data_IF_711978998293
#
_entry.id   IF_711978998293
#
_cell.length_a   1.000
_cell.length_b   1.000
_cell.length_c   1.000
_cell.angle_alpha   90.00
_cell.angle_beta   90.00
_cell.angle_gamma   90.00
#
_symmetry.space_group_name_H-M   'P 1'
#
loop_
_entity.id
_entity.type
_entity.pdbx_description
1 polymer ?
#
# COMPACT_ATOMS: atom_id res chain seq x y z
N UNK A 1 9.06 -4.41 -24.74
CA UNK A 1 8.41 -4.56 -23.04
C UNK A 1 7.03 -5.07 -22.65
N UNK A 2 6.97 -6.03 -22.57
CA UNK A 2 5.28 -6.76 -22.50
C UNK A 2 5.05 -6.21 -21.35
N UNK A 3 4.26 -5.18 -20.98
CA UNK A 3 3.34 -5.23 -19.88
C UNK A 3 2.40 -6.31 -19.55
N UNK A 4 3.22 -6.62 -17.78
CA UNK A 4 2.96 -7.92 -17.49
C UNK A 4 0.92 -8.06 -17.11
N UNK A 5 0.27 -8.13 -18.64
CA UNK A 5 -1.07 -7.82 -18.25
C UNK A 5 -1.57 -7.95 -16.92
N UNK A 6 -1.39 -9.07 -15.93
CA UNK A 6 -1.88 -9.36 -14.77
C UNK A 6 -1.77 -8.45 -13.73
N UNK A 7 -0.48 -7.64 -13.56
CA UNK A 7 0.02 -6.23 -12.49
C UNK A 7 -0.57 -5.10 -13.39
N UNK A 8 -1.30 -4.35 -12.22
CA UNK A 8 -1.66 -3.21 -12.75
C UNK A 8 -1.25 -2.26 -11.63
N UNK A 9 -0.23 -1.31 -11.75
CA UNK A 9 -0.09 -0.18 -10.85
C UNK A 9 -0.38 0.99 -11.04
N UNK A 10 -1.25 1.77 -10.21
CA UNK A 10 -2.50 3.13 -10.45
C UNK A 10 -1.28 4.15 -9.57
N UNK A 11 -0.22 5.05 -10.13
CA UNK A 11 0.06 5.81 -9.35
C UNK A 11 -0.90 6.98 -9.04
N UNK A 12 -1.47 7.29 -8.18
CA UNK A 12 -2.49 8.59 -7.71
C UNK A 12 -1.61 9.76 -7.29
N UNK A 13 -0.67 9.05 -6.70
CA UNK A 13 0.62 10.38 -5.46
C UNK A 13 1.15 11.67 -7.07
N UNK A 14 1.31 11.19 -7.80
CA UNK A 14 1.86 11.91 -9.00
C UNK A 14 0.68 13.24 -8.98
N UNK A 15 -0.37 13.04 -8.85
CA UNK A 15 -1.31 14.42 -9.72
C UNK A 15 -1.20 15.03 -7.88
N UNK A 16 -1.05 14.72 -6.64
CA UNK A 16 -0.51 15.36 -5.37
C UNK A 16 0.73 16.11 -5.77
N UNK A 17 1.38 15.60 -6.17
CA UNK A 17 3.18 16.29 -6.30
C UNK A 17 3.39 17.12 -7.48
N UNK A 18 1.84 17.18 -8.14
CA UNK A 18 1.94 18.12 -9.17
C UNK A 18 1.49 19.42 -8.31
N UNK A 19 0.00 19.13 -7.66
CA UNK A 19 -0.61 20.60 -7.10
C UNK A 19 0.27 21.03 -5.86
N UNK A 20 1.25 20.37 -5.29
CA UNK A 20 2.51 20.57 -4.16
C UNK A 20 3.12 21.13 -4.99
N UNK A 21 3.57 21.01 -5.68
CA UNK A 21 4.71 22.04 -6.50
C UNK A 21 4.21 22.91 -7.58
N UNK A 22 3.03 23.18 -7.93
CA UNK A 22 2.10 24.11 -8.59
C UNK A 22 1.69 25.33 -7.61
N UNK A 23 1.22 24.71 -7.04
CA UNK A 23 0.49 25.83 -5.78
C UNK A 23 1.06 26.07 -4.73
N UNK A 24 1.20 27.32 -4.01
CA UNK A 24 1.81 27.75 -2.48
C UNK A 24 1.78 28.95 -2.03
N UNK A 25 0.60 28.85 -0.88
CA UNK A 25 0.46 27.94 0.12
C UNK A 25 -0.10 26.61 -0.45
N UNK A 26 0.06 25.55 0.13
CA UNK A 26 -0.58 24.30 -0.33
C UNK A 26 -1.48 23.94 1.14
N UNK A 27 -2.98 24.68 0.56
CA UNK A 27 -3.92 24.37 1.60
C UNK A 27 -4.91 22.97 1.82
N UNK A 28 -5.72 22.72 2.86
CA UNK A 28 -6.78 21.83 2.87
C UNK A 28 -7.76 21.49 1.40
N UNK A 29 -7.68 23.04 0.40
CA UNK A 29 -8.37 22.70 -0.10
C UNK A 29 -7.94 21.74 -1.41
N UNK A 30 -6.65 21.90 -1.94
CA UNK A 30 -5.85 21.19 -2.96
C UNK A 30 -5.51 19.59 -2.30
N UNK A 31 -5.33 19.98 -0.96
CA UNK A 31 -5.64 17.87 -0.85
C UNK A 31 -7.21 17.53 -1.19
N UNK A 32 -7.68 18.33 -0.51
CA UNK A 32 -9.31 17.56 -0.61
C UNK A 32 -10.12 18.01 -2.01
N UNK A 33 -9.31 18.17 -2.94
CA UNK A 33 -9.59 18.44 -4.36
C UNK A 33 -8.79 17.23 -4.93
N UNK A 34 -7.48 17.15 -4.49
CA UNK A 34 -6.91 15.68 -5.02
C UNK A 34 -7.89 14.42 -4.47
N UNK A 35 -8.23 14.61 -3.11
CA UNK A 35 -9.31 13.11 -3.12
C UNK A 35 -10.14 13.22 -3.71
N UNK A 36 -11.35 14.32 -3.95
CA UNK A 36 -12.43 14.42 -4.78
C UNK A 36 -12.10 13.64 -6.16
N UNK A 37 -11.05 13.81 -6.87
CA UNK A 37 -10.66 13.32 -8.52
C UNK A 37 -10.37 11.42 -8.07
N UNK A 38 -10.35 11.30 -6.98
CA UNK A 38 -10.72 9.48 -7.10
C UNK A 38 -11.59 9.17 -5.73
N UNK A 39 -12.73 9.75 -5.66
CA UNK A 39 -13.96 9.02 -4.71
C UNK A 39 -13.68 7.91 -4.63
N UNK A 40 -13.64 6.74 -5.43
CA UNK A 40 -13.87 5.20 -4.95
C UNK A 40 -12.41 4.81 -4.72
N UNK A 41 -11.37 5.68 -4.51
CA UNK A 41 -10.59 5.47 -3.34
C UNK A 41 -10.41 5.66 -1.91
N UNK A 42 -10.29 7.08 -1.95
CA UNK A 42 -10.57 8.02 -0.50
C UNK A 42 -11.66 7.85 0.34
N UNK A 43 -13.19 7.71 -0.54
CA UNK A 43 -14.65 6.87 0.35
C UNK A 43 -13.84 5.82 0.83
N UNK A 44 -13.12 4.59 0.29
CA UNK A 44 -12.94 3.34 1.43
C UNK A 44 -12.23 3.76 2.20
N UNK A 45 -10.68 4.51 2.17
CA UNK A 45 -10.15 4.85 2.68
C UNK A 45 -10.45 5.68 4.30
N UNK A 46 -11.50 6.31 3.94
CA UNK A 46 -11.68 7.58 5.42
C UNK A 46 -13.24 6.87 5.66
N UNK A 47 -13.35 6.05 5.10
CA UNK A 47 -14.35 4.74 6.15
C UNK A 47 -13.79 3.99 6.97
N UNK A 48 -12.49 3.79 6.91
CA UNK A 48 -11.97 2.12 7.10
C UNK A 48 -10.95 2.96 8.07
N UNK A 49 -9.82 3.76 7.67
CA UNK A 49 -8.68 3.78 8.11
C UNK A 49 -8.59 4.96 8.79
N UNK A 50 -9.53 6.04 8.76
CA UNK A 50 -9.33 7.62 9.26
C UNK A 50 -10.37 8.63 9.04
N UNK A 51 -10.88 8.95 10.06
CA UNK A 51 -12.28 10.16 9.85
C UNK A 51 -11.13 11.16 9.30
N UNK A 52 -12.04 11.39 8.05
CA UNK A 52 -11.72 12.57 7.66
C UNK A 52 -11.89 13.83 7.98
N UNK A 53 -11.67 14.21 9.15
CA UNK A 53 -11.30 15.38 10.06
C UNK A 53 -10.53 16.58 9.64
N UNK A 54 -11.07 17.63 9.15
CA UNK A 54 -10.08 19.11 9.52
C UNK A 54 -9.09 18.80 9.91
N UNK A 55 -8.85 18.79 11.62
CA UNK A 55 -7.87 18.75 11.84
C UNK A 55 -6.68 17.99 11.78
N UNK A 56 -7.41 16.78 11.20
CA UNK A 56 -6.08 15.61 11.08
C UNK A 56 -5.48 15.88 9.24
N UNK A 57 -6.16 16.66 8.82
CA UNK A 57 -6.08 16.78 7.36
C UNK A 57 -4.78 18.09 7.41
N UNK A 58 -5.21 19.02 8.22
CA UNK A 58 -4.05 20.01 8.97
C UNK A 58 -3.04 19.87 9.35
N UNK A 59 -2.85 18.51 10.15
CA UNK A 59 -1.97 18.08 11.05
C UNK A 59 -1.33 17.08 9.83
N UNK A 60 -1.50 16.63 9.16
CA UNK A 60 -0.89 15.82 7.75
C UNK A 60 -0.24 17.09 7.02
N UNK A 61 -0.58 18.30 6.73
CA UNK A 61 0.04 19.11 5.97
C UNK A 61 1.46 20.06 6.83
N UNK A 62 1.03 19.93 7.39
CA UNK A 62 1.91 20.88 8.41
C UNK A 62 3.16 19.51 8.22
N UNK A 63 3.06 18.24 8.25
CA UNK A 63 4.30 17.49 7.89
C UNK A 63 4.70 17.20 6.61
N UNK A 64 3.86 17.61 5.80
CA UNK A 64 4.31 17.72 4.18
C UNK A 64 5.92 18.09 3.90
N UNK A 65 6.35 19.57 4.20
CA UNK A 65 7.01 20.01 3.74
C UNK A 65 8.41 19.15 4.82
N UNK A 66 8.56 18.26 5.58
CA UNK A 66 9.77 17.57 6.01
C UNK A 66 9.53 16.49 5.24
N UNK A 67 8.60 15.49 4.72
CA UNK A 67 7.70 14.40 4.59
C UNK A 67 8.63 14.13 2.91
N UNK A 68 8.13 15.54 2.19
CA UNK A 68 8.11 15.56 0.92
C UNK A 68 8.97 14.66 -0.17
N UNK A 69 10.21 14.80 0.06
CA UNK A 69 11.12 14.50 -0.37
C UNK A 69 11.38 12.89 -0.11
N UNK A 70 10.91 12.50 0.76
CA UNK A 70 10.93 10.90 0.91
C UNK A 70 10.16 10.27 0.04
N UNK A 71 8.35 11.04 0.12
CA UNK A 71 7.57 10.49 -0.25
C UNK A 71 7.20 10.30 -1.73
N UNK A 72 8.29 11.51 -2.22
CA UNK A 72 8.40 11.20 -3.74
C UNK A 72 9.52 10.87 -4.49
N UNK A 73 10.28 10.28 -3.29
CA UNK A 73 11.36 8.95 -3.92
C UNK A 73 10.58 7.90 -3.90
N UNK A 74 10.05 7.11 -2.62
CA UNK A 74 9.23 6.09 -1.77
C UNK A 74 8.45 6.16 -3.83
N UNK A 75 7.66 6.96 -3.70
CA UNK A 75 6.54 6.96 -4.76
C UNK A 75 7.45 6.70 -6.13
N UNK A 76 8.30 7.37 -6.25
CA UNK A 76 9.28 6.69 -7.60
C UNK A 76 9.52 4.99 -7.85
N UNK A 77 9.57 4.87 -6.43
CA UNK A 77 10.57 3.39 -6.02
C UNK A 77 9.42 2.32 -6.20
N UNK A 78 8.33 2.48 -6.06
CA UNK A 78 7.13 1.44 -5.51
C UNK A 78 6.99 0.91 -7.14
N UNK A 79 6.74 1.35 -8.30
CA UNK A 79 6.46 0.55 -9.41
C UNK A 79 7.03 -0.76 -10.01
N UNK A 80 8.71 -0.25 -9.36
CA UNK A 80 9.67 -1.17 -9.53
C UNK A 80 9.74 -2.20 -8.71
N UNK A 81 9.68 -2.17 -7.51
CA UNK A 81 9.88 -3.05 -6.63
C UNK A 81 8.39 -3.65 -6.34
N UNK A 82 7.32 -3.19 -6.76
CA UNK A 82 5.81 -4.27 -7.33
C UNK A 82 6.24 -4.65 -8.57
N UNK A 83 6.41 -4.34 -9.20
CA UNK A 83 6.75 -5.46 -10.45
C UNK A 83 7.68 -6.77 -10.25
N UNK A 84 8.63 -6.33 -9.19
CA UNK A 84 9.87 -7.15 -8.91
C UNK A 84 8.95 -8.48 -7.90
N UNK A 85 8.66 -7.87 -7.31
CA UNK A 85 7.90 -8.55 -6.04
C UNK A 85 7.44 -9.54 -6.77
N UNK A 86 6.18 -8.97 -7.77
CA UNK A 86 4.95 -9.96 -8.06
C UNK A 86 5.71 -11.09 -9.09
N UNK A 87 7.15 -10.63 -9.53
CA UNK A 87 7.49 -11.98 -10.76
C UNK A 87 8.30 -12.72 -9.72
N UNK A 88 8.80 -12.24 -8.59
CA UNK A 88 9.04 -13.76 -7.66
C UNK A 88 7.99 -14.18 -6.52
N UNK A 89 6.99 -13.48 -6.41
CA UNK A 89 5.67 -13.94 -5.78
C UNK A 89 5.29 -15.31 -7.25
N UNK A 90 5.04 -14.76 -8.04
CA UNK A 90 3.92 -15.39 -9.01
C UNK A 90 5.28 -16.88 -9.44
N UNK A 91 6.67 -17.05 -9.13
CA UNK A 91 7.77 -17.90 -9.35
C UNK A 91 7.16 -18.76 -8.24
N UNK A 92 7.47 -18.20 -7.08
CA UNK A 92 7.22 -19.00 -5.67
C UNK A 92 6.01 -19.70 -5.25
N UNK A 93 4.71 -18.93 -6.04
CA UNK A 93 3.41 -19.46 -5.92
C UNK A 93 3.38 -20.75 -7.03
N UNK A 94 4.24 -20.94 -8.35
CA UNK A 94 3.74 -21.64 -9.61
C UNK A 94 2.96 -20.51 -9.93
N UNK A 95 1.86 -19.78 -9.84
CA UNK A 95 0.74 -19.09 -10.56
C UNK A 95 0.86 -17.89 -10.46
N UNK A 96 0.54 -17.15 -11.79
CA UNK A 96 0.28 -15.71 -11.94
C UNK A 96 -1.16 -15.40 -11.49
N UNK A 97 -1.48 -14.14 -10.54
CA UNK A 97 -2.49 -13.54 -10.31
C UNK A 97 -2.60 -12.56 -10.67
N UNK A 98 -4.25 -11.57 -10.83
CA UNK A 98 -4.39 -10.65 -11.40
C UNK A 98 -4.46 -9.16 -10.10
N UNK A 99 -3.49 -8.48 -9.65
CA UNK A 99 -3.28 -7.75 -8.75
C UNK A 99 -3.10 -6.57 -9.36
N UNK A 100 -3.86 -5.78 -8.22
CA UNK A 100 -4.21 -4.33 -8.49
C UNK A 100 -3.93 -3.55 -7.13
N UNK A 101 -2.54 -2.86 -7.57
CA UNK A 101 -1.72 -1.82 -6.74
C UNK A 101 -1.67 -0.40 -7.30
N UNK A 102 -2.02 0.76 -5.72
CA UNK A 102 -2.70 2.05 -5.94
C UNK A 102 -1.31 2.61 -5.06
N UNK A 103 -0.72 3.79 -5.33
CA UNK A 103 -0.64 4.81 -5.10
C UNK A 103 -0.66 5.67 -4.79
N UNK A 104 -0.83 6.45 -3.66
CA UNK A 104 -1.79 7.15 -2.87
C UNK A 104 -0.87 8.44 -1.77
N UNK A 105 -1.52 9.65 -1.97
CA UNK A 105 -1.05 10.51 -1.12
C UNK A 105 -2.11 10.42 -0.20
N UNK A 106 -2.23 9.50 1.71
CA UNK A 106 -3.71 9.68 1.93
C UNK A 106 -3.37 11.25 2.69
N UNK A 107 -3.06 10.69 4.30
CA UNK A 107 -3.07 11.72 5.30
C UNK A 107 -2.61 11.51 6.45
N UNK A 108 -1.62 10.21 6.73
CA UNK A 108 -1.03 9.55 7.62
C UNK A 108 -1.91 8.57 8.26
N UNK A 109 -2.88 8.22 7.62
CA UNK A 109 -3.34 7.29 8.46
C UNK A 109 -3.06 5.97 8.58
N UNK A 110 -2.53 5.06 7.99
CA UNK A 110 -1.90 3.82 7.34
C UNK A 110 -0.90 4.03 6.82
N UNK A 111 0.55 3.30 6.19
CA UNK A 111 1.07 2.51 5.60
C UNK A 111 0.98 1.97 4.42
N UNK A 112 0.47 0.66 4.58
CA UNK A 112 -0.29 0.20 3.37
C UNK A 112 -1.33 -0.66 3.60
N UNK A 113 -2.28 -1.28 2.70
CA UNK A 113 -3.12 -2.25 3.27
C UNK A 113 -4.04 -2.97 1.99
N UNK A 114 -4.42 -3.90 2.18
CA UNK A 114 -5.45 -4.58 1.21
C UNK A 114 -6.85 -4.73 1.22
N UNK A 115 -7.51 -4.00 0.12
CA UNK A 115 -9.15 -4.00 0.02
C UNK A 115 -9.67 -5.62 -0.15
N UNK A 116 -11.01 -6.05 0.32
CA UNK A 116 -10.97 -7.24 0.08
C UNK A 116 -11.64 -7.84 -1.43
N UNK A 117 -11.33 -6.85 -1.99
CA UNK A 117 -11.27 -7.42 -3.58
C UNK A 117 -9.38 -7.67 -3.90
N UNK A 118 -9.12 -7.69 -3.44
CA UNK A 118 -7.53 -7.84 -3.28
C UNK A 118 -6.69 -6.48 -4.05
N UNK A 119 -7.27 -5.55 -3.63
CA UNK A 119 -6.49 -4.08 -4.26
C UNK A 119 -5.44 -3.68 -3.13
N UNK A 120 -4.26 -3.81 -3.36
CA UNK A 120 -3.00 -2.57 -2.78
C UNK A 120 -3.35 -1.82 -2.84
N UNK A 121 -3.09 -1.03 -1.30
CA UNK A 121 -2.85 0.76 -1.69
C UNK A 121 -1.51 0.84 -0.67
N UNK A 122 -0.92 1.59 -1.35
CA UNK A 122 0.38 2.20 -0.49
C UNK A 122 0.29 3.78 -0.03
N UNK A 123 0.48 4.16 1.41
CA UNK A 123 0.37 5.48 1.56
C UNK A 123 1.65 6.02 1.25
N UNK A 124 2.48 6.84 0.70
CA UNK A 124 3.47 6.97 0.76
C UNK A 124 4.42 8.17 1.64
N UNK A 125 3.18 8.92 1.84
CA UNK A 125 3.35 9.54 3.50
C UNK A 125 4.31 8.87 4.88
N UNK A 126 3.77 7.82 4.92
CA UNK A 126 3.79 6.94 6.24
C UNK A 126 5.10 6.15 5.69
N UNK A 127 5.71 6.30 4.36
CA UNK A 127 6.68 4.73 3.67
C UNK A 127 7.81 5.63 4.29
N UNK A 128 9.00 4.41 4.09
CA UNK A 128 10.62 5.18 4.05
C UNK A 128 10.85 5.06 2.29
N UNK A 129 12.16 5.43 1.95
CA UNK A 129 12.27 5.74 0.67
C UNK A 129 13.81 4.70 0.72
N UNK A 130 14.15 3.63 1.68
CA UNK A 130 14.96 2.66 1.49
C UNK A 130 14.03 1.76 0.61
N UNK A 131 15.18 1.11 -0.18
CA UNK A 131 14.85 -0.01 -0.82
C UNK A 131 14.31 -1.40 -0.30
N UNK A 132 15.31 -1.43 0.96
CA UNK A 132 14.86 -3.03 1.59
C UNK A 132 13.53 -3.44 2.29
N UNK A 133 13.52 -2.44 2.83
CA UNK A 133 12.05 -2.53 4.13
C UNK A 133 11.27 -2.21 2.76
N UNK A 134 11.18 -1.66 2.08
CA UNK A 134 9.83 -1.21 1.13
C UNK A 134 9.56 -2.66 0.32
N UNK A 135 11.40 -3.08 0.45
CA UNK A 135 10.75 -4.40 -1.10
C UNK A 135 9.55 -5.32 0.16
N UNK A 136 10.40 -5.38 1.32
CA UNK A 136 9.70 -6.48 2.80
C UNK A 136 8.28 -6.00 2.56
N UNK A 137 7.80 -4.67 2.93
CA UNK A 137 6.36 -4.02 2.74
C UNK A 137 5.33 -4.76 1.69
N UNK A 138 6.00 -4.47 0.57
CA UNK A 138 4.69 -5.22 -0.25
C UNK A 138 5.05 -6.32 -0.57
N UNK A 139 5.96 -7.18 -0.44
CA UNK A 139 6.01 -8.34 -0.44
C UNK A 139 4.84 -8.87 0.75
N UNK A 140 5.26 -8.21 2.07
CA UNK A 140 3.87 -8.50 2.97
C UNK A 140 2.36 -8.68 2.51
N UNK A 141 2.29 -7.60 1.51
CA UNK A 141 1.18 -6.60 1.17
C UNK A 141 0.82 -7.87 0.66
N UNK A 142 1.68 -8.18 -0.52
CA UNK A 142 0.84 -8.94 -1.62
C UNK A 142 1.14 -10.31 -0.99
N UNK A 143 1.77 -10.55 -0.22
CA UNK A 143 1.31 -11.71 0.40
C UNK A 143 -0.55 -12.32 0.48
N UNK A 144 -0.71 -10.88 1.40
CA UNK A 144 -2.28 -10.90 1.88
C UNK A 144 -3.48 -11.17 0.24
N UNK A 145 -3.11 -10.06 -0.15
CA UNK A 145 -3.84 -10.19 -2.07
C UNK A 145 -3.17 -11.61 -2.62
N UNK A 146 -2.41 -12.45 -3.16
CA UNK A 146 -2.56 -13.72 -3.36
C UNK A 146 -3.37 -14.58 -2.29
N UNK A 147 -2.95 -14.29 -1.37
CA UNK A 147 -4.09 -15.48 -0.41
C UNK A 147 -5.80 -15.03 -0.85
N UNK A 148 -5.98 -13.49 -1.23
CA UNK A 148 -7.48 -13.46 -0.82
C UNK A 148 -7.69 -13.76 -2.37
N UNK A 149 -7.12 -13.77 -3.11
CA UNK A 149 -7.02 -14.32 -4.50
C UNK A 149 -7.47 -15.86 -4.99
N UNK A 150 -6.53 -16.43 -4.07
CA UNK A 150 -6.71 -17.92 -4.03
C UNK A 150 -7.41 -18.69 -3.42
N UNK A 151 -8.62 -17.74 -1.87
CA UNK A 151 -9.58 -17.93 -1.51
C UNK A 151 -11.05 -18.02 -2.36
N UNK A 152 -10.54 -16.72 -3.22
CA UNK A 152 -11.61 -16.36 -4.16
C UNK A 152 -11.51 -17.04 -5.44
N UNK A 153 -10.96 -18.19 -5.87
CA UNK A 153 -10.74 -18.56 -6.99
C UNK A 153 -11.47 -20.21 -6.41
N UNK A 154 -11.31 -20.77 -5.24
CA UNK A 154 -11.63 -21.68 -4.86
C UNK A 154 -13.27 -21.69 -4.06
N UNK A 155 -14.05 -20.20 -4.39
CA UNK A 155 -15.25 -19.34 -4.21
C UNK A 155 -15.51 -19.37 -2.89
N UNK A 156 -14.68 -19.09 -2.15
CA UNK A 156 -14.89 -18.23 -0.86
C UNK A 156 -15.44 -17.37 -0.45
N UNK A 157 -16.38 -17.24 0.55
CA UNK A 157 -17.02 -16.32 1.00
C UNK A 157 -16.42 -15.21 2.06
N UNK A 158 -15.53 -14.46 1.51
CA UNK A 158 -15.28 -13.40 2.76
C UNK A 158 -16.19 -12.93 3.98
N UNK A 159 -17.33 -13.00 3.87
CA UNK A 159 -18.20 -12.82 4.71
C UNK A 159 -18.49 -14.04 5.75
N UNK A 160 -17.84 -14.98 5.44
CA UNK A 160 -18.34 -15.78 6.66
C UNK A 160 -17.03 -16.64 6.87
N UNK A 161 -15.71 -15.37 7.02
CA UNK A 161 -14.26 -15.58 7.56
C UNK A 161 -14.74 -14.82 8.92
N UNK A 162 -13.87 -15.47 9.85
CA UNK A 162 -13.99 -14.70 11.57
C UNK A 162 -12.71 -14.47 11.47
N UNK A 163 -13.00 -12.92 11.68
CA UNK A 163 -11.74 -12.06 11.75
C UNK A 163 -11.60 -12.34 13.72
N UNK A 164 -11.12 -13.70 13.97
CA UNK A 164 -10.52 -14.02 15.20
C UNK A 164 -8.68 -13.62 15.21
N UNK A 165 -8.79 -13.90 16.56
CA UNK A 165 -6.95 -13.79 16.51
C UNK A 165 -5.97 -14.75 16.51
N UNK A 166 -7.18 -16.06 16.04
CA UNK A 166 -6.14 -17.17 15.10
C UNK A 166 -6.05 -16.85 13.65
N UNK A 167 -7.43 -16.32 13.07
CA UNK A 167 -7.22 -15.83 11.32
C UNK A 167 -6.33 -15.09 11.34
N UNK A 168 -6.53 -13.97 12.21
CA UNK A 168 -5.14 -13.17 12.22
C UNK A 168 -3.55 -13.43 11.70
N UNK A 169 -3.62 -14.03 13.32
CA UNK A 169 -2.04 -14.80 13.13
C UNK A 169 -1.89 -15.44 11.95
N UNK A 170 -3.00 -16.49 11.62
CA UNK A 170 -2.63 -17.41 10.52
C UNK A 170 -2.26 -16.29 9.10
N UNK A 171 -3.20 -14.98 9.25
CA UNK A 171 -2.72 -14.44 7.88
C UNK A 171 -1.74 -13.78 7.69
N UNK A 172 -1.65 -12.79 8.98
CA UNK A 172 0.08 -11.91 9.75
C UNK A 172 1.16 -12.92 9.11
N UNK A 173 1.15 -14.06 10.03
CA UNK A 173 2.40 -15.02 9.87
C UNK A 173 2.72 -15.71 8.89
N UNK A 174 1.74 -15.72 7.53
CA UNK A 174 1.90 -16.31 6.00
C UNK A 174 2.48 -15.04 5.42
N UNK A 175 1.97 -13.66 5.41
CA UNK A 175 2.60 -12.52 5.00
C UNK A 175 3.69 -12.56 5.29
N UNK A 176 4.32 -12.76 6.79
CA UNK A 176 5.64 -12.56 6.94
C UNK A 176 6.42 -13.61 6.32
N UNK A 177 6.47 -14.74 6.99
CA UNK A 177 6.74 -15.78 6.18
C UNK A 177 7.06 -15.39 4.69
N UNK A 178 6.13 -14.89 3.64
CA UNK A 178 6.14 -15.35 2.53
C UNK A 178 7.37 -13.98 2.23
N UNK A 179 7.14 -12.66 3.06
CA UNK A 179 8.31 -12.01 2.49
C UNK A 179 9.38 -12.23 3.17
N UNK A 180 9.58 -12.95 4.10
CA UNK A 180 11.08 -13.30 4.03
C UNK A 180 11.48 -14.18 2.98
N UNK A 181 10.87 -15.60 2.49
CA UNK A 181 11.07 -16.01 1.66
C UNK A 181 11.89 -15.14 0.44
N UNK A 182 10.86 -14.45 0.20
CA UNK A 182 11.08 -13.04 -1.29
C UNK A 182 12.78 -12.41 -0.54
N UNK A 183 12.64 -11.87 0.56
CA UNK A 183 14.02 -11.44 0.69
C UNK A 183 14.88 -12.15 1.73
N UNK A 184 15.30 -12.77 0.89
CA UNK A 184 16.32 -13.54 2.31
C UNK A 184 17.45 -12.91 2.66
N UNK A 185 17.66 -12.70 3.75
CA UNK A 185 18.86 -12.00 4.16
C UNK A 185 18.62 -10.30 4.65
N UNK A 186 17.27 -9.94 5.34
CA UNK A 186 17.28 -9.16 5.79
C UNK A 186 16.91 -9.00 7.17
N UNK A 187 17.55 -8.24 7.86
CA UNK A 187 17.60 -8.35 9.88
C UNK A 187 16.26 -7.83 10.51
N UNK A 188 16.02 -9.17 11.50
CA UNK A 188 14.82 -9.54 11.96
C UNK A 188 14.34 -7.52 12.64
N UNK A 189 15.44 -6.24 12.56
CA UNK A 189 15.43 -5.09 12.67
C UNK A 189 14.27 -4.19 11.59
N UNK A 190 13.97 -5.12 10.33
CA UNK A 190 13.17 -4.16 9.27
C UNK A 190 11.93 -4.36 9.82
N UNK A 191 11.47 -5.88 10.26
CA UNK A 191 10.16 -6.38 10.59
C UNK A 191 9.54 -5.50 12.01
N UNK A 192 10.07 -5.33 13.09
CA UNK A 192 9.80 -4.52 14.11
C UNK A 192 9.40 -3.17 13.65
N UNK A 193 10.10 -2.39 12.96
CA UNK A 193 9.35 -1.07 12.46
C UNK A 193 8.05 -1.21 11.96
N UNK A 194 7.75 -2.39 11.15
CA UNK A 194 6.38 -2.87 10.32
C UNK A 194 5.29 -2.74 11.49
N UNK A 195 5.34 -3.43 12.46
CA UNK A 195 4.51 -3.99 13.56
C UNK A 195 4.12 -2.33 14.46
N UNK A 196 4.35 -1.02 14.51
CA UNK A 196 4.70 -0.54 15.29
C UNK A 196 3.22 0.72 14.41
N UNK A 197 1.83 0.09 14.58
CA UNK A 197 0.82 0.72 14.68
C UNK A 197 0.30 1.18 15.71
#
# INVERSE_FOLDING_TARGET
MNQNKNIIVEDMSQEFFQIWEADKPFTIDHLESYYLNYPDVFNDYFKSHCQRMPERLNAAIAKYPDKYDTMKRSANLLPSIIRDVYEQMSELMGCQMNVKCRILVGGFGLNAYVTHDGTLHFAVESLTDELEPLKVLVAHEMAHAYHFEMLRREGFEFSKLAWDGYTSLYLEGVAALVSEIINPGLSESVEESMNEN
#
